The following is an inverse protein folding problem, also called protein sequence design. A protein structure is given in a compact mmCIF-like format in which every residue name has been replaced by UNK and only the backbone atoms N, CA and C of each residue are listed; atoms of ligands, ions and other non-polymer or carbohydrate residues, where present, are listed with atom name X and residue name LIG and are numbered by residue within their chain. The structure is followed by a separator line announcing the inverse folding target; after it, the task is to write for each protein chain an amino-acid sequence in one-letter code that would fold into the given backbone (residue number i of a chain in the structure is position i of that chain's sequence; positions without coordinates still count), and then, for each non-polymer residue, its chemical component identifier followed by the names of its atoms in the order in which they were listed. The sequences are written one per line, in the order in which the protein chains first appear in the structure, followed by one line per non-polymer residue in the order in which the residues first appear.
data_IF_992155170510
#
_entry.id   IF_992155170510
#
_cell.length_a   1.000
_cell.length_b   1.000
_cell.length_c   1.000
_cell.angle_alpha   90.00
_cell.angle_beta   90.00
_cell.angle_gamma   90.00
#
_symmetry.space_group_name_H-M   'P 1'
#
loop_
_entity.id
_entity.type
_entity.pdbx_description
1 polymer ?
#
# COMPACT_ATOMS: atom_id res chain seq x y z
N UNK A 1 16.83 -8.38 -9.48
CA UNK A 1 15.44 -8.53 -10.49
C UNK A 1 14.96 -9.36 -11.02
N UNK A 2 16.07 -10.24 -12.14
CA UNK A 2 15.62 -11.24 -12.99
C UNK A 2 15.46 -12.50 -12.10
N UNK A 3 15.37 -12.80 -11.12
CA UNK A 3 15.14 -13.48 -10.41
C UNK A 3 13.74 -14.14 -9.64
N UNK A 4 13.10 -13.23 -9.34
CA UNK A 4 12.20 -12.82 -8.76
C UNK A 4 11.00 -13.07 -9.68
N UNK A 5 11.16 -12.70 -10.85
CA UNK A 5 9.71 -13.03 -12.04
C UNK A 5 9.21 -14.50 -12.00
N UNK A 6 10.10 -15.67 -11.76
CA UNK A 6 9.18 -16.47 -11.71
C UNK A 6 8.05 -16.97 -10.64
N UNK A 7 8.45 -16.47 -9.22
CA UNK A 7 7.10 -16.28 -8.62
C UNK A 7 6.57 -15.70 -8.87
N UNK A 8 6.38 -14.27 -9.09
CA UNK A 8 5.10 -13.49 -9.87
C UNK A 8 4.81 -14.15 -10.35
N UNK A 9 5.52 -14.07 -11.76
CA UNK A 9 4.26 -15.03 -12.28
C UNK A 9 3.41 -15.56 -12.17
N UNK A 10 4.19 -16.67 -11.47
CA UNK A 10 3.15 -17.95 -10.46
C UNK A 10 2.13 -16.84 -10.04
N UNK A 11 2.78 -15.89 -8.66
CA UNK A 11 1.68 -15.73 -8.00
C UNK A 11 0.08 -15.06 -9.07
N UNK A 12 0.69 -14.00 -9.99
CA UNK A 12 0.07 -13.53 -11.07
C UNK A 12 -0.83 -14.24 -11.69
N UNK A 13 -0.27 -15.10 -12.19
CA UNK A 13 -1.24 -16.02 -13.19
C UNK A 13 -2.35 -17.11 -12.26
N UNK A 14 -1.54 -17.87 -10.99
CA UNK A 14 -2.88 -18.42 -10.58
C UNK A 14 -3.51 -17.71 -9.18
N UNK A 15 -2.91 -17.26 -8.40
CA UNK A 15 -3.39 -16.77 -7.13
C UNK A 15 -3.49 -15.12 -7.02
N UNK A 16 -4.63 -14.93 -7.75
CA UNK A 16 -4.68 -13.24 -8.20
C UNK A 16 -4.63 -12.15 -6.87
N UNK A 17 -5.25 -13.03 -5.74
CA UNK A 17 -5.36 -12.28 -3.79
C UNK A 17 -4.21 -12.09 -3.31
N UNK A 18 -2.46 -13.14 -4.31
CA UNK A 18 -1.77 -12.87 -3.29
C UNK A 18 -0.82 -11.70 -4.47
N UNK A 19 -1.27 -12.09 -5.41
CA UNK A 19 -0.78 -10.45 -5.67
C UNK A 19 -1.13 -9.23 -6.21
N UNK A 20 -2.65 -8.92 -5.55
CA UNK A 20 -3.16 -7.82 -5.12
C UNK A 20 -2.93 -7.36 -4.10
N UNK A 21 -1.77 -7.72 -3.15
CA UNK A 21 -1.58 -6.99 -1.68
C UNK A 21 -0.20 -6.39 -2.15
N UNK A 22 -0.03 -4.89 -1.96
CA UNK A 22 1.12 -4.57 -2.39
C UNK A 22 2.35 -4.45 -1.99
N UNK A 23 2.48 -5.18 -0.60
CA UNK A 23 3.08 -5.59 0.30
C UNK A 23 4.04 -7.15 -0.24
N UNK A 24 3.64 -7.73 -1.33
CA UNK A 24 3.82 -8.70 -2.07
C UNK A 24 4.93 -8.07 -3.46
N UNK A 25 4.84 -7.05 -3.69
CA UNK A 25 5.03 -6.66 -4.75
C UNK A 25 6.96 -6.95 -4.44
N UNK A 26 7.75 -6.48 -5.34
CA UNK A 26 9.57 -7.06 -5.44
C UNK A 26 9.77 -5.03 -5.10
N UNK A 27 11.03 -5.15 -4.43
CA UNK A 27 11.69 -3.50 -3.68
C UNK A 27 12.16 -3.29 -4.95
N UNK A 28 12.16 -1.98 -4.86
CA UNK A 28 13.12 -1.17 -5.64
C UNK A 28 13.94 -0.71 -5.42
N UNK A 29 15.85 -0.60 -5.50
CA UNK A 29 16.34 0.13 -5.47
C UNK A 29 16.38 1.25 -4.17
N UNK A 30 15.38 2.08 -4.79
CA UNK A 30 14.91 3.38 -4.12
C UNK A 30 14.54 3.22 -2.75
N UNK A 31 13.79 1.90 -2.68
CA UNK A 31 13.40 1.60 -1.24
C UNK A 31 14.30 1.04 -0.38
N UNK A 32 15.22 0.78 -1.25
CA UNK A 32 16.26 0.37 -0.01
C UNK A 32 17.45 1.38 0.54
N UNK A 33 17.23 2.17 -0.56
CA UNK A 33 17.89 3.19 -0.66
C UNK A 33 17.57 4.10 0.89
N UNK A 34 16.49 4.45 0.85
CA UNK A 34 15.30 5.01 1.46
C UNK A 34 15.05 4.71 2.86
N UNK A 35 14.91 3.38 2.93
CA UNK A 35 15.27 2.37 4.31
C UNK A 35 15.80 2.60 5.00
N UNK A 36 17.32 2.45 3.95
CA UNK A 36 18.65 1.82 4.67
C UNK A 36 19.53 2.71 4.56
N UNK A 37 19.54 3.79 4.22
CA UNK A 37 20.36 5.31 3.55
C UNK A 37 21.80 4.34 3.43
N UNK A 38 22.98 5.42 5.09
CA UNK A 38 24.21 4.37 5.22
C UNK A 38 24.28 3.13 5.28
N UNK A 39 23.72 2.56 5.52
CA UNK A 39 23.95 0.67 5.60
C UNK A 39 24.01 0.14 4.84
N UNK A 40 23.40 0.71 3.31
CA UNK A 40 23.39 -0.42 2.23
C UNK A 40 24.73 -0.02 1.64
N UNK A 41 25.86 0.76 2.13
CA UNK A 41 27.13 0.92 1.42
C UNK A 41 27.92 0.19 2.57
N UNK A 42 27.70 0.38 3.76
CA UNK A 42 28.06 -0.32 4.92
C UNK A 42 28.53 -1.56 4.70
N UNK A 43 27.29 -2.07 4.46
CA UNK A 43 27.00 -3.61 4.33
C UNK A 43 28.20 -4.56 3.77
N UNK A 44 28.65 -4.01 2.24
CA UNK A 44 29.51 -4.76 1.53
C UNK A 44 30.60 -4.74 2.32
N UNK A 45 31.17 -3.70 2.99
CA UNK A 45 31.95 -3.34 4.37
C UNK A 45 32.58 -4.65 5.34
N UNK A 46 31.00 -4.80 5.90
CA UNK A 46 30.75 -5.60 6.83
C UNK A 46 31.19 -7.05 6.40
N UNK A 47 30.32 -7.59 5.13
CA UNK A 47 30.83 -9.03 4.70
C UNK A 47 32.33 -9.22 4.78
N UNK A 48 32.90 -8.13 3.81
CA UNK A 48 34.42 -8.11 3.75
C UNK A 48 35.20 -8.79 5.25
N UNK A 49 35.01 -8.01 6.17
CA UNK A 49 35.42 -8.21 7.44
C UNK A 49 35.26 -9.49 7.43
N UNK A 50 33.91 -9.93 7.84
CA UNK A 50 33.40 -11.07 8.11
C UNK A 50 34.09 -12.28 7.22
N UNK A 51 34.55 -11.90 5.94
CA UNK A 51 34.90 -12.75 5.17
C UNK A 51 36.60 -13.61 5.64
N UNK A 52 37.12 -12.08 6.04
CA UNK A 52 38.75 -11.72 6.45
C UNK A 52 38.59 -12.69 7.49
N UNK A 53 38.17 -12.71 8.46
CA UNK A 53 37.81 -13.61 10.05
C UNK A 53 37.09 -14.66 10.34
N UNK A 54 37.19 -15.81 9.40
CA UNK A 54 36.18 -16.87 9.25
C UNK A 54 36.11 -17.34 10.77
N UNK A 55 35.27 -17.22 11.58
CA UNK A 55 34.94 -17.85 12.47
C UNK A 55 32.96 -18.38 12.79
N UNK A 56 32.83 -19.60 13.48
CA UNK A 56 31.43 -20.07 13.39
C UNK A 56 30.31 -19.23 13.14
N UNK A 57 30.68 -17.78 14.34
CA UNK A 57 29.32 -16.97 14.13
C UNK A 57 29.42 -16.34 12.88
N UNK A 58 30.75 -15.88 12.40
CA UNK A 58 31.04 -15.07 10.91
C UNK A 58 30.17 -15.89 10.00
N UNK A 59 30.53 -17.46 9.84
CA UNK A 59 30.19 -18.14 8.77
C UNK A 59 28.07 -18.26 9.22
N UNK A 60 27.73 -17.99 9.90
CA UNK A 60 25.96 -17.58 10.02
C UNK A 60 25.84 -16.43 9.82
N UNK A 61 26.71 -15.30 10.12
CA UNK A 61 25.78 -13.93 9.79
C UNK A 61 26.08 -13.71 8.23
N UNK A 62 27.05 -13.94 7.62
CA UNK A 62 27.19 -13.98 6.28
C UNK A 62 26.01 -14.78 5.47
N UNK A 63 25.78 -16.19 6.07
CA UNK A 63 24.44 -17.03 5.58
C UNK A 63 23.02 -16.03 5.68
N UNK A 64 23.07 -15.55 6.67
CA UNK A 64 21.89 -14.84 6.81
C UNK A 64 22.12 -13.45 6.06
N UNK A 65 22.86 -12.75 5.88
CA UNK A 65 23.20 -11.72 5.26
C UNK A 65 22.26 -11.76 3.63
N UNK A 66 22.97 -12.82 3.26
CA UNK A 66 23.09 -13.30 1.87
C UNK A 66 22.03 -14.20 1.31
N UNK A 67 20.78 -14.56 2.64
CA UNK A 67 19.89 -14.81 2.25
C UNK A 67 18.77 -14.05 2.20
N UNK A 68 19.16 -13.38 3.57
CA UNK A 68 17.72 -12.03 3.55
C UNK A 68 17.92 -10.81 2.61
N UNK A 69 19.06 -10.45 2.00
CA UNK A 69 18.94 -9.47 1.17
C UNK A 69 18.54 -10.35 -0.66
N UNK A 70 18.30 -11.42 -0.56
CA UNK A 70 17.73 -12.27 -1.44
C UNK A 70 16.26 -12.01 -1.54
N UNK A 71 16.06 -12.54 -0.10
CA UNK A 71 14.22 -12.22 0.19
C UNK A 71 13.71 -10.83 -0.08
N UNK A 72 14.66 -9.97 0.91
CA UNK A 72 13.82 -8.47 0.59
C UNK A 72 13.76 -8.21 -1.19
N UNK A 73 14.39 -8.87 -1.78
CA UNK A 73 14.51 -8.15 -3.04
C UNK A 73 13.40 -8.97 -3.81
N UNK A 74 12.70 -9.91 -3.56
CA UNK A 74 11.76 -10.17 -3.60
C UNK A 74 10.16 -9.56 -3.56
N UNK A 75 10.28 -9.63 -2.11
CA UNK A 75 8.93 -9.06 -1.68
C UNK A 75 9.30 -7.60 -0.51
N UNK A 76 8.77 -7.04 -0.75
CA UNK A 76 8.75 -5.33 0.14
C UNK A 76 8.23 -5.68 1.81
N UNK A 77 7.94 -6.35 2.19
CA UNK A 77 7.48 -7.08 3.82
C UNK A 77 8.59 -7.75 4.10
N UNK A 78 9.31 -8.16 3.44
CA UNK A 78 11.08 -8.79 3.74
C UNK A 78 12.18 -8.19 4.31
N UNK A 79 11.57 -6.91 3.95
CA UNK A 79 12.89 -5.95 4.51
C UNK A 79 13.28 -5.58 5.70
N UNK A 80 11.79 -6.17 6.53
CA UNK A 80 11.72 -6.04 8.11
C UNK A 80 12.64 -6.74 8.53
N UNK A 81 12.82 -8.70 8.01
CA UNK A 81 14.02 -9.16 8.73
C UNK A 81 15.34 -9.01 8.05
N UNK A 82 15.76 -7.81 6.89
CA UNK A 82 16.95 -7.63 6.36
C UNK A 82 17.41 -6.45 7.38
N UNK A 83 16.88 -5.72 8.11
CA UNK A 83 17.13 -4.62 8.81
C UNK A 83 18.08 -4.93 9.90
N UNK A 84 17.90 -5.94 10.80
CA UNK A 84 18.76 -6.36 11.96
C UNK A 84 19.91 -6.82 11.31
N UNK A 85 20.21 -7.47 10.26
CA UNK A 85 21.58 -7.68 9.70
C UNK A 85 22.17 -6.58 8.98
N UNK A 86 21.38 -5.90 8.25
CA UNK A 86 22.31 -4.70 7.51
C UNK A 86 22.97 -3.98 9.16
N UNK A 87 21.79 -3.77 10.38
CA UNK A 87 22.59 -2.94 11.24
C UNK A 87 23.82 -4.12 11.72
N UNK A 88 24.02 -4.85 11.79
CA UNK A 88 24.86 -5.72 12.52
C UNK A 88 25.93 -5.66 11.52
N UNK A 89 26.22 -6.06 10.41
CA UNK A 89 27.12 -6.00 9.17
C UNK A 89 27.82 -4.63 9.02
N UNK A 90 27.00 -3.38 8.99
CA UNK A 90 27.25 -2.19 8.86
C UNK A 90 27.88 -1.68 10.20
N UNK A 91 27.49 -2.10 11.39
CA UNK A 91 28.36 -1.76 12.73
C UNK A 91 29.66 -2.33 12.79
N UNK A 92 29.88 -3.51 12.07
CA UNK A 92 31.29 -4.16 12.16
C UNK A 92 32.05 -3.16 11.40
N UNK A 93 31.30 -3.39 9.97
CA UNK A 93 32.23 -2.16 9.01
C UNK A 93 32.53 -0.97 9.54
N UNK A 94 31.91 -0.05 9.93
CA UNK A 94 32.02 1.08 10.96
C UNK A 94 33.13 0.98 11.73
N UNK A 95 32.84 0.39 12.35
CA UNK A 95 34.07 0.24 14.05
C UNK A 95 35.06 -0.21 13.64
N UNK A 96 35.53 -1.34 12.79
CA UNK A 96 37.00 -1.94 12.03
C UNK A 96 37.42 -0.46 11.57
N UNK A 97 36.77 0.17 10.38
CA UNK A 97 37.35 1.43 9.93
C UNK A 97 37.42 2.08 10.86
N UNK A 98 36.59 3.01 12.04
CA UNK A 98 36.53 3.55 12.53
C UNK A 98 38.41 3.58 13.31
N UNK A 99 38.06 2.12 14.01
CA UNK A 99 39.39 0.93 15.20
C UNK A 99 40.48 1.40 14.15
N UNK A 100 40.13 1.51 13.04
CA UNK A 100 41.83 1.48 12.26
C UNK A 100 42.18 2.48 12.14
N UNK A 101 41.49 3.60 11.74
CA UNK A 101 42.24 5.21 11.53
C UNK A 101 41.93 5.83 12.97
N UNK A 102 41.81 5.50 13.83
CA UNK A 102 41.69 6.23 14.92
C UNK A 102 43.10 5.54 16.07
N UNK A 103 43.30 4.51 16.07
CA UNK A 103 45.07 4.64 15.90
C UNK A 103 46.02 4.60 15.65
N UNK A 104 45.73 5.38 14.36
CA UNK A 104 46.63 6.88 13.09
C UNK A 104 46.96 7.89 14.01
N UNK A 105 45.89 8.16 14.32
CA UNK A 105 45.49 9.52 15.22
C UNK A 105 46.19 9.70 16.59
N UNK A 106 46.90 8.66 17.13
CA UNK A 106 46.97 8.51 18.44
C UNK A 106 48.36 8.20 18.06
N UNK A 107 49.18 8.18 17.30
CA UNK A 107 50.65 8.08 17.06
C UNK A 107 51.22 9.59 17.70
N UNK A 108 51.69 9.52 18.84
CA UNK A 108 52.44 10.43 19.34
C UNK A 108 53.81 9.96 18.56
N UNK A 109 55.12 11.12 18.30
CA UNK A 109 56.08 11.11 17.79
C UNK A 109 57.19 9.93 18.19
N UNK A 110 57.57 9.19 18.28
CA UNK A 110 58.32 8.34 18.69
C UNK A 110 59.67 9.16 19.39
N UNK A 111 59.68 9.84 20.14
CA UNK A 111 60.73 10.97 20.81
C UNK A 111 61.73 10.17 20.51
N UNK A 112 62.84 10.35 19.30
CA UNK A 112 64.34 9.97 19.29
C UNK A 112 64.70 9.87 17.89
N UNK A 113 65.06 10.92 17.35
CA UNK A 113 66.70 11.28 16.08
C UNK A 113 66.43 9.94 14.98
N UNK A 114 66.13 11.02 14.18
CA UNK A 114 66.12 10.27 12.65
C UNK A 114 65.50 10.76 11.82
N UNK A 115 66.37 12.16 11.19
CA UNK A 115 65.60 12.98 9.93
C UNK A 115 65.81 11.77 8.57
N UNK A 116 64.57 11.07 8.22
CA UNK A 116 63.83 11.07 6.76
C UNK A 116 62.85 10.51 6.39
N UNK A 117 61.83 10.85 7.55
CA UNK A 117 60.77 10.22 6.84
C UNK A 117 59.11 10.77 7.56
N UNK A 118 59.46 11.88 8.10
CA UNK A 118 58.47 12.58 9.05
C UNK A 118 57.09 13.45 8.14
N UNK A 119 57.51 13.76 6.56
CA UNK A 119 56.32 14.11 5.82
C UNK A 119 55.29 12.76 5.51
N UNK A 120 55.72 11.55 5.56
CA UNK A 120 54.55 10.54 5.05
C UNK A 120 53.68 10.05 6.32
N UNK A 121 54.37 10.59 8.10
CA UNK A 121 53.91 10.27 8.89
C UNK A 121 52.49 11.24 9.38
N UNK A 122 52.89 12.93 8.68
CA UNK A 122 51.93 13.83 9.25
C UNK A 122 50.57 13.70 8.32
N UNK A 123 50.88 13.40 6.85
CA UNK A 123 49.85 12.79 6.01
C UNK A 123 49.08 12.10 6.44
N UNK A 124 49.74 10.74 7.29
CA UNK A 124 48.74 9.89 7.67
C UNK A 124 47.66 10.12 8.79
N UNK A 125 48.32 10.63 9.54
CA UNK A 125 47.83 11.24 10.72
C UNK A 125 46.55 12.54 10.11
N UNK A 126 46.70 13.54 9.48
CA UNK A 126 45.75 14.38 8.86
C UNK A 126 44.60 13.26 7.96
N UNK A 127 44.80 12.52 7.17
CA UNK A 127 44.61 11.92 6.40
C UNK A 127 43.10 10.43 7.57
N UNK A 128 43.77 10.58 8.51
CA UNK A 128 43.19 9.54 9.23
C UNK A 128 41.88 10.46 10.21
N UNK A 129 42.73 11.55 10.43
CA UNK A 129 41.65 12.85 11.08
C UNK A 129 40.62 13.07 10.40
N UNK A 130 40.66 13.34 9.45
CA UNK A 130 39.45 13.92 7.84
C UNK A 130 38.54 12.40 7.72
N UNK A 131 39.32 11.30 8.08
CA UNK A 131 38.71 10.16 7.89
C UNK A 131 37.47 10.02 8.74
N UNK A 132 37.84 9.94 9.98
CA UNK A 132 37.37 10.35 11.19
C UNK A 132 35.99 11.50 11.03
N UNK A 133 36.54 12.54 11.22
CA UNK A 133 35.51 13.42 10.51
C UNK A 133 34.38 13.25 9.45
N UNK A 134 34.76 12.98 8.12
CA UNK A 134 33.69 11.94 7.28
C UNK A 134 33.07 11.28 7.58
N UNK A 135 33.34 10.22 8.60
CA UNK A 135 32.52 8.98 9.00
C UNK A 135 30.99 9.71 9.93
N UNK A 136 31.75 10.78 10.90
CA UNK A 136 30.97 11.45 11.94
C UNK A 136 29.36 12.38 11.30
N UNK A 137 29.99 12.95 9.80
CA UNK A 137 29.50 13.66 9.55
C UNK A 137 27.80 12.95 8.60
N UNK A 138 29.04 11.52 8.19
CA UNK A 138 27.55 10.84 7.60
C UNK A 138 27.03 9.77 8.98
N UNK A 139 27.25 9.66 10.20
CA UNK A 139 26.79 9.04 11.18
C UNK A 139 25.20 10.34 11.41
N UNK A 140 26.19 11.52 11.12
CA UNK A 140 24.91 12.50 11.58
C UNK A 140 24.21 12.83 10.53
N UNK A 141 24.02 12.46 9.22
CA UNK A 141 23.10 12.51 8.36
C UNK A 141 22.17 11.18 8.23
N UNK A 142 22.64 10.08 8.86
CA UNK A 142 21.82 8.81 8.61
C UNK A 142 20.86 9.55 9.73
N UNK A 143 21.19 9.79 10.85
CA UNK A 143 20.38 10.23 11.91
C UNK A 143 19.42 11.08 11.70
N UNK A 144 19.93 12.08 10.95
CA UNK A 144 18.81 12.95 10.58
C UNK A 144 17.93 12.43 9.20
N UNK A 145 18.44 11.76 8.11
CA UNK A 145 17.33 10.84 7.26
C UNK A 145 16.67 9.85 8.40
N UNK A 146 17.21 9.27 9.19
CA UNK A 146 16.35 8.33 9.83
C UNK A 146 15.22 9.16 10.66
N UNK A 147 15.37 10.47 11.05
CA UNK A 147 14.18 11.49 11.74
C UNK A 147 13.13 11.38 10.81
N UNK A 148 13.79 12.13 10.05
CA UNK A 148 12.91 13.17 8.78
C UNK A 148 11.75 11.66 8.08
N UNK A 149 12.49 10.42 7.54
CA UNK A 149 11.75 9.62 7.14
C UNK A 149 10.97 8.88 8.29
N UNK A 150 10.83 8.50 8.98
CA UNK A 150 9.90 8.51 10.26
C UNK A 150 8.81 9.66 10.51
N UNK A 151 9.14 10.82 10.35
CA UNK A 151 8.20 11.33 10.55
C UNK A 151 6.99 12.31 9.17
N UNK A 152 7.47 11.89 8.31
CA UNK A 152 7.02 12.62 7.10
C UNK A 152 6.56 11.21 6.12
N UNK A 153 6.76 10.02 6.46
CA UNK A 153 6.70 8.67 5.72
C UNK A 153 5.70 7.66 6.52
N UNK A 154 6.39 7.71 7.58
CA UNK A 154 5.86 6.39 8.52
C UNK A 154 4.70 6.42 9.37
N UNK A 155 4.91 7.71 9.60
CA UNK A 155 3.99 8.26 10.71
C UNK A 155 2.76 9.17 10.26
N UNK A 156 2.26 8.12 9.75
CA UNK A 156 0.45 8.41 9.04
C UNK A 156 -0.46 7.84 8.75
N UNK A 157 -1.31 8.14 9.88
CA UNK A 157 -2.66 6.96 10.25
C UNK A 157 -3.46 6.76 8.88
N UNK A 158 -3.83 5.79 8.80
CA UNK A 158 -4.67 5.73 7.81
C UNK A 158 -5.76 5.44 8.10
N UNK A 159 -6.74 5.49 8.92
CA UNK A 159 -7.91 6.05 9.77
C UNK A 159 -8.61 7.30 9.36
N UNK A 160 -7.76 7.80 9.92
CA UNK A 160 -7.98 9.60 9.39
C UNK A 160 -7.04 10.28 8.65
N UNK A 161 -7.36 10.72 7.39
CA UNK A 161 -6.88 11.13 6.47
C UNK A 161 -6.46 12.74 6.41
N UNK A 162 -5.69 13.31 6.50
CA UNK A 162 -5.03 14.31 6.63
C UNK A 162 -4.21 14.84 5.02
N UNK A 163 -5.31 16.40 4.58
CA UNK A 163 -4.64 17.04 3.53
C UNK A 163 -4.08 18.50 4.27
N UNK A 164 -3.01 18.61 3.00
CA UNK A 164 -2.58 20.57 3.42
C UNK A 164 -3.47 21.56 2.77
N UNK A 165 -3.95 22.36 3.06
CA UNK A 165 -4.71 23.55 2.20
C UNK A 165 -3.51 24.55 1.88
N UNK A 166 -4.30 25.29 0.57
CA UNK A 166 -3.21 26.39 0.28
C UNK A 166 -1.97 27.03 0.94
N UNK A 167 -3.25 27.08 2.47
CA UNK A 167 -2.32 28.05 3.21
C UNK A 167 -1.28 27.65 4.13
N UNK A 168 -1.12 26.34 4.14
CA UNK A 168 -0.23 25.42 4.96
C UNK A 168 -1.09 24.64 6.19
N UNK A 169 -2.42 25.06 6.68
CA UNK A 169 -3.40 24.67 7.78
C UNK A 169 -3.57 23.07 7.18
N UNK A 170 -3.87 22.29 8.10
CA UNK A 170 -3.82 20.74 8.10
C UNK A 170 -5.34 20.55 7.98
N UNK A 171 -6.15 20.15 6.94
CA UNK A 171 -7.75 19.82 7.00
C UNK A 171 -7.58 18.40 7.45
N UNK A 172 -8.11 18.01 8.19
CA UNK A 172 -8.54 16.82 8.81
C UNK A 172 -9.74 16.02 7.94
N UNK A 173 -9.63 15.08 7.28
CA UNK A 173 -10.90 14.26 6.99
C UNK A 173 -11.17 12.93 7.99
N UNK A 174 -12.29 12.72 8.41
CA UNK A 174 -12.81 11.76 9.80
C UNK A 174 -13.92 11.36 9.19
N UNK A 175 -14.72 10.73 7.59
CA UNK A 175 -15.24 10.41 7.20
C UNK A 175 -15.28 8.61 7.33
N UNK A 176 -14.32 7.98 7.55
CA UNK A 176 -14.57 6.78 8.06
C UNK A 176 -14.86 6.25 9.20
N UNK A 177 -14.65 7.17 9.88
CA UNK A 177 -15.03 6.75 11.64
C UNK A 177 -16.41 7.36 12.23
N UNK A 178 -16.87 8.43 10.82
CA UNK A 178 -17.90 8.82 11.04
C UNK A 178 -19.22 7.92 10.18
N UNK A 179 -18.38 7.06 9.53
CA UNK A 179 -19.40 6.46 8.77
C UNK A 179 -19.62 5.05 9.20
N UNK A 180 -18.59 4.64 10.09
CA UNK A 180 -18.69 3.45 11.15
C UNK A 180 -19.11 3.54 12.26
N UNK A 181 -19.44 4.75 12.86
CA UNK A 181 -20.09 5.12 14.17
C UNK A 181 -22.08 5.28 13.40
N UNK A 182 -22.19 5.83 12.35
CA UNK A 182 -23.64 5.67 12.00
C UNK A 182 -24.02 4.22 11.59
N UNK A 183 -23.03 3.62 11.09
CA UNK A 183 -23.68 2.23 11.23
C UNK A 183 -23.62 1.43 12.35
N UNK A 184 -22.69 1.73 13.67
CA UNK A 184 -23.16 1.47 15.08
C UNK A 184 -24.56 1.57 15.48
N UNK A 185 -24.69 3.08 15.52
CA UNK A 185 -26.31 3.54 16.22
C UNK A 185 -26.96 3.24 15.36
N UNK A 186 -27.25 3.49 14.00
CA UNK A 186 -28.23 3.50 13.00
C UNK A 186 -28.78 2.18 12.38
N UNK A 187 -27.88 1.07 12.64
CA UNK A 187 -28.75 -0.09 12.34
C UNK A 187 -28.81 -1.47 13.39
N UNK A 188 -29.47 -2.16 12.57
CA UNK A 188 -29.79 -3.51 13.77
C UNK A 188 -28.72 -3.78 14.10
N UNK A 189 -28.44 -4.93 15.46
CA UNK A 189 -27.21 -5.36 15.75
C UNK A 189 -27.08 -6.67 14.92
N UNK A 190 -27.87 -7.26 14.44
CA UNK A 190 -27.53 -8.39 13.26
C UNK A 190 -27.22 -8.06 12.33
N UNK A 191 -27.70 -6.80 11.62
CA UNK A 191 -27.04 -6.04 10.22
C UNK A 191 -26.15 -6.68 9.78
N UNK A 192 -25.84 -7.06 8.95
CA UNK A 192 -24.75 -8.05 7.43
C UNK A 192 -24.34 -7.17 6.75
N UNK A 193 -23.49 -6.69 7.23
CA UNK A 193 -22.43 -5.62 5.75
C UNK A 193 -21.69 -5.93 4.79
N UNK A 194 -21.76 -6.28 3.40
CA UNK A 194 -21.08 -6.20 2.48
C UNK A 194 -20.24 -5.51 2.30
N UNK A 195 -18.86 -5.32 2.15
CA UNK A 195 -17.44 -4.42 1.74
C UNK A 195 -16.44 -5.12 1.33
N UNK A 196 -15.38 -4.53 0.52
CA UNK A 196 -14.28 -5.37 0.11
C UNK A 196 -13.37 -5.99 0.86
N UNK A 197 -12.91 -6.33 1.18
CA UNK A 197 -11.77 -7.24 2.34
C UNK A 197 -10.94 -6.75 3.00
N UNK A 198 -10.43 -5.64 2.56
CA UNK A 198 -9.51 -4.78 2.83
C UNK A 198 -9.90 -3.74 4.46
N UNK A 199 -11.62 -3.96 4.04
CA UNK A 199 -12.17 -3.08 5.24
C UNK A 199 -12.97 -4.07 6.63
N UNK A 200 -12.56 -5.38 6.32
CA UNK A 200 -13.45 -5.56 7.24
C UNK A 200 -13.16 -5.79 8.75
N UNK A 201 -11.50 -6.02 8.98
CA UNK A 201 -11.17 -5.44 10.33
C UNK A 201 -11.61 -3.95 11.29
N UNK A 202 -11.94 -3.08 9.92
CA UNK A 202 -12.12 -2.20 10.41
C UNK A 202 -13.81 -1.78 10.91
N UNK A 203 -14.42 -2.65 9.92
CA UNK A 203 -16.10 -2.36 10.30
C UNK A 203 -15.99 -3.23 11.52
N UNK A 204 -15.51 -4.75 11.66
CA UNK A 204 -15.89 -5.08 12.70
C UNK A 204 -15.65 -4.39 14.16
N UNK A 205 -14.55 -3.87 14.01
CA UNK A 205 -13.89 -3.15 15.32
C UNK A 205 -14.31 -1.87 15.58
N UNK A 206 -14.57 -0.93 14.79
CA UNK A 206 -15.47 0.51 15.04
C UNK A 206 -16.95 0.12 14.77
N UNK A 207 -17.75 -0.30 13.57
CA UNK A 207 -18.91 -0.39 13.32
C UNK A 207 -19.57 -1.51 14.28
N UNK A 208 -18.35 -2.00 14.76
CA UNK A 208 -20.01 -3.80 15.56
C UNK A 208 -20.81 -4.36 14.95
N UNK A 209 -20.34 -4.49 13.14
CA UNK A 209 -21.83 -5.37 13.03
C UNK A 209 -20.74 -6.51 12.10
N UNK A 210 -22.28 -7.48 11.70
CA UNK A 210 -21.19 -8.65 11.01
C UNK A 210 -20.91 -8.24 9.72
N UNK A 211 -19.89 -9.17 9.80
CA UNK A 211 -19.08 -8.51 8.15
C UNK A 211 -19.02 -9.95 7.17
N UNK A 212 -19.35 -10.02 5.94
CA UNK A 212 -18.95 -11.30 5.28
C UNK A 212 -17.79 -11.99 4.52
N UNK A 213 -16.52 -10.95 4.60
CA UNK A 213 -15.61 -11.20 3.87
C UNK A 213 -14.44 -10.18 4.69
N UNK A 214 -13.04 -10.72 5.28
CA UNK A 214 -12.51 -10.30 6.10
C UNK A 214 -10.98 -10.43 5.42
N UNK A 215 -10.02 -9.76 6.32
CA UNK A 215 -8.35 -9.74 5.98
C UNK A 215 -7.41 -10.86 6.21
N UNK A 216 -8.10 -11.90 6.70
CA UNK A 216 -7.68 -13.24 6.43
C UNK A 216 -7.53 -13.60 5.32
N UNK A 217 -8.61 -13.75 4.20
CA UNK A 217 -8.60 -13.99 3.47
C UNK A 217 -8.42 -15.38 3.46
N UNK A 218 -9.09 -16.27 4.05
CA UNK A 218 -8.85 -17.73 4.00
C UNK A 218 -9.83 -18.35 3.06
N UNK A 219 -10.73 -18.29 2.65
CA UNK A 219 -12.00 -18.47 1.84
C UNK A 219 -12.37 -17.44 0.69
N UNK A 220 -10.90 -18.05 -0.61
CA UNK A 220 -10.91 -17.45 -1.78
C UNK A 220 -12.07 -17.16 -2.36
N UNK A 221 -13.27 -18.40 -2.33
CA UNK A 221 -14.42 -18.87 -2.95
C UNK A 221 -15.27 -17.81 -2.50
N UNK A 222 -15.62 -17.56 -1.17
CA UNK A 222 -16.42 -16.59 -0.82
C UNK A 222 -16.29 -14.89 -0.83
N UNK A 223 -14.53 -14.65 -1.33
CA UNK A 223 -14.25 -14.03 -1.49
C UNK A 223 -14.73 -13.31 -3.64
N UNK A 224 -14.60 -14.00 -4.15
CA UNK A 224 -14.18 -14.47 -5.48
C UNK A 224 -16.38 -14.06 -5.62
N UNK A 225 -17.01 -14.73 -4.47
CA UNK A 225 -18.55 -14.41 -4.33
C UNK A 225 -19.09 -12.78 -4.16
N UNK A 226 -18.42 -12.36 -3.32
CA UNK A 226 -18.32 -10.63 -3.26
C UNK A 226 -17.97 -9.91 -4.40
N UNK A 227 -16.78 -10.27 -5.27
CA UNK A 227 -16.14 -9.76 -6.27
C UNK A 227 -17.14 -9.88 -7.66
N UNK A 228 -18.02 -11.32 -7.63
CA UNK A 228 -18.53 -11.57 -8.25
C UNK A 228 -19.99 -10.58 -8.44
N UNK A 229 -20.73 -10.40 -7.22
CA UNK A 229 -21.60 -9.25 -6.64
C UNK A 229 -21.16 -7.88 -7.25
N UNK A 230 -20.28 -7.05 -6.78
CA UNK A 230 -19.55 -5.83 -7.26
C UNK A 230 -19.13 -5.64 -8.71
N UNK A 231 -18.89 -6.71 -9.59
CA UNK A 231 -18.24 -6.00 -10.58
C UNK A 231 -20.03 -6.60 -11.59
N UNK A 232 -20.88 -7.06 -11.23
CA UNK A 232 -21.96 -7.59 -12.22
C UNK A 232 -22.89 -6.83 -12.11
N UNK A 233 -23.94 -6.45 -13.39
CA UNK A 233 -25.18 -5.71 -13.53
C UNK A 233 -26.05 -5.91 -11.83
N UNK A 234 -27.12 -4.79 -11.53
CA UNK A 234 -27.72 -4.91 -10.51
C UNK A 234 -28.68 -6.02 -10.27
N UNK A 235 -28.99 -6.50 -11.47
CA UNK A 235 -29.80 -7.81 -11.52
C UNK A 235 -28.96 -9.40 -10.92
N UNK A 236 -28.20 -9.53 -11.58
CA UNK A 236 -26.89 -10.45 -10.66
C UNK A 236 -26.80 -9.89 -9.41
N UNK A 237 -26.52 -9.23 -9.50
CA UNK A 237 -25.45 -8.74 -8.20
C UNK A 237 -26.87 -8.66 -6.75
N UNK A 238 -28.14 -8.77 -7.04
CA UNK A 238 -29.07 -8.28 -6.22
C UNK A 238 -29.25 -9.79 -5.33
N UNK A 239 -29.37 -10.90 -6.61
CA UNK A 239 -29.47 -12.29 -6.26
C UNK A 239 -28.01 -12.88 -5.49
N UNK A 240 -27.25 -12.36 -5.83
CA UNK A 240 -25.85 -13.10 -5.06
C UNK A 240 -25.84 -12.18 -3.72
N UNK A 241 -26.68 -10.75 -3.61
CA UNK A 241 -26.71 -9.89 -2.14
C UNK A 241 -27.74 -10.82 -1.24
N UNK A 242 -28.94 -11.29 -1.94
CA UNK A 242 -29.88 -12.29 -1.11
C UNK A 242 -29.13 -13.25 -1.11
N UNK A 243 -29.00 -14.14 -1.66
CA UNK A 243 -28.31 -15.78 -1.40
C UNK A 243 -27.30 -15.28 -0.30
N UNK A 244 -26.63 -14.41 -0.03
CA UNK A 244 -25.65 -14.13 1.18
C UNK A 244 -25.93 -13.47 2.42
N UNK A 245 -27.44 -13.29 2.45
CA UNK A 245 -28.26 -12.52 3.53
C UNK A 245 -27.93 -10.92 3.74
N UNK A 246 -27.86 -10.30 2.83
CA UNK A 246 -27.12 -8.78 3.09
C UNK A 246 -27.71 -8.27 3.21
N UNK A 247 -27.47 -6.64 4.01
CA UNK A 247 -29.01 -6.05 4.64
C UNK A 247 -27.96 -4.29 4.47
N UNK A 248 -26.92 -4.67 4.32
CA UNK A 248 -26.00 -3.51 3.62
C UNK A 248 -24.81 -2.96 3.14
N UNK A 249 -24.60 -2.29 1.63
CA UNK A 249 -23.31 -2.64 1.54
C UNK A 249 -22.54 -1.39 1.34
N UNK A 250 -21.29 -1.33 1.80
CA UNK A 250 -20.54 0.05 1.71
C UNK A 250 -19.29 -0.72 0.58
N UNK A 251 -18.98 0.80 -0.13
CA UNK A 251 -18.34 1.51 -0.72
C UNK A 251 -17.23 2.24 -0.50
N UNK A 252 -16.35 2.44 -0.89
CA UNK A 252 -15.72 4.03 -0.70
C UNK A 252 -15.22 4.85 -1.99
N UNK A 253 -15.21 5.96 -2.10
CA UNK A 253 -15.55 6.70 -2.97
C UNK A 253 -14.40 7.78 -3.38
N UNK A 254 -13.27 7.93 -3.72
CA UNK A 254 -12.34 9.08 -3.88
C UNK A 254 -13.01 10.08 -4.83
N UNK A 255 -13.94 10.49 -5.50
CA UNK A 255 -13.78 11.04 -6.73
C UNK A 255 -13.94 12.67 -6.30
N UNK A 256 -14.66 12.96 -5.15
CA UNK A 256 -14.86 13.83 -4.52
C UNK A 256 -13.28 14.88 -3.76
N UNK A 257 -12.79 13.66 -2.76
CA UNK A 257 -12.43 13.91 -1.91
C UNK A 257 -10.72 14.18 -2.54
N UNK A 258 -10.40 13.08 -3.93
CA UNK A 258 -9.19 13.74 -4.72
C UNK A 258 -8.18 12.12 -3.93
N UNK A 259 -9.02 10.52 -2.99
CA UNK A 259 -8.68 9.92 -2.40
C UNK A 259 -8.40 8.56 -4.11
N UNK A 260 -7.06 8.55 -3.48
CA UNK A 260 -6.69 7.47 -4.98
C UNK A 260 -6.74 5.98 -4.21
N UNK A 261 -6.83 5.99 -3.20
CA UNK A 261 -7.12 4.19 -2.72
C UNK A 261 -8.56 3.94 -2.21
N UNK A 262 -9.36 4.26 -3.65
CA UNK A 262 -10.67 4.36 -3.60
C UNK A 262 -11.41 2.70 -4.24
N UNK A 263 -12.59 2.65 -3.87
CA UNK A 263 -13.03 1.25 -4.76
C UNK A 263 -12.94 0.91 -5.70
N UNK A 264 -12.80 2.11 -6.80
CA UNK A 264 -12.78 2.29 -8.24
C UNK A 264 -11.50 1.65 -8.68
N UNK A 265 -10.53 2.10 -8.10
CA UNK A 265 -9.05 1.99 -8.77
C UNK A 265 -8.25 0.05 -7.99
N UNK A 266 -9.55 0.20 -7.01
CA UNK A 266 -9.74 -1.70 -6.85
C UNK A 266 -10.34 -2.17 -7.26
N UNK A 267 -10.94 -2.08 -8.10
CA UNK A 267 -12.18 -2.55 -8.89
C UNK A 267 -11.68 -4.11 -10.14
N UNK A 268 -10.48 -3.55 -11.06
CA UNK A 268 -10.02 -4.50 -11.96
C UNK A 268 -9.33 -6.02 -10.84
N UNK A 269 -8.61 -5.95 -9.91
CA UNK A 269 -8.92 -7.46 -8.78
C UNK A 269 -9.50 -7.40 -7.97
N UNK A 270 -11.21 -7.00 -8.07
CA UNK A 270 -12.55 -7.40 -8.00
C UNK A 270 -13.12 -8.04 -9.05
N UNK A 271 -12.59 -7.40 -10.25
CA UNK A 271 -12.78 -8.14 -11.24
C UNK A 271 -12.30 -9.69 -11.24
N UNK A 272 -10.80 -9.32 -11.55
CA UNK A 272 -9.87 -10.89 -11.37
C UNK A 272 -10.00 -11.63 -10.10
N UNK A 273 -10.35 -11.86 -9.04
CA UNK A 273 -10.80 -12.42 -8.26
C UNK A 273 -12.21 -13.10 -8.57
N UNK A 274 -13.35 -12.01 -8.74
CA UNK A 274 -14.32 -12.49 -8.61
C UNK A 274 -14.59 -13.62 -10.39
N UNK A 275 -14.03 -13.12 -11.07
CA UNK A 275 -13.65 -14.49 -12.53
C UNK A 275 -12.68 -15.12 -12.11
N UNK A 276 -12.17 -15.73 -10.83
CA UNK A 276 -11.53 -16.75 -10.65
C UNK A 276 -11.97 -17.71 -10.63
N UNK A 277 -13.03 -18.03 -10.36
CA UNK A 277 -14.27 -19.10 -9.87
C UNK A 277 -14.63 -19.43 -10.75
N UNK A 278 -15.64 -20.90 -10.60
CA UNK A 278 -16.61 -21.58 -11.95
C UNK A 278 -17.76 -20.90 -12.11
N UNK A 279 -18.65 -20.07 -10.89
CA UNK A 279 -19.38 -19.59 -10.63
C UNK A 279 -19.19 -18.17 -11.59
N UNK A 280 -17.91 -17.73 -11.26
CA UNK A 280 -17.80 -16.20 -12.16
C UNK A 280 -17.13 -16.32 -13.44
N UNK A 281 -17.19 -17.74 -14.07
CA UNK A 281 -16.57 -17.54 -15.62
C UNK A 281 -17.26 -16.29 -16.57
N UNK A 282 -18.56 -15.88 -15.98
CA UNK A 282 -19.10 -15.15 -16.90
C UNK A 282 -18.52 -13.69 -17.42
N UNK A 283 -17.97 -13.49 -15.77
CA UNK A 283 -16.94 -12.07 -15.62
C UNK A 283 -15.69 -12.10 -16.18
N UNK A 284 -15.42 -11.61 -17.43
CA UNK A 284 -13.78 -11.36 -18.17
C UNK A 284 -13.63 -10.14 -17.79
N UNK A 285 -12.19 -10.17 -17.68
CA UNK A 285 -11.34 -8.69 -17.16
C UNK A 285 -11.80 -7.82 -18.70
N UNK A 286 -11.08 -8.33 -19.35
CA UNK A 286 -11.66 -7.53 -20.95
C UNK A 286 -12.65 -6.59 -20.98
N UNK A 287 -13.91 -7.64 -20.68
CA UNK A 287 -15.01 -6.82 -21.20
C UNK A 287 -15.14 -5.36 -20.23
N UNK A 288 -14.15 -4.44 -19.20
CA UNK A 288 -14.27 -3.79 -18.68
C UNK A 288 -13.61 -2.71 -19.27
N UNK A 289 -12.66 -3.02 -20.38
CA UNK A 289 -11.94 -2.09 -20.87
C UNK A 289 -12.46 -1.29 -22.15
N UNK A 290 -11.89 -0.46 -22.72
CA UNK A 290 -12.70 0.20 -24.08
C UNK A 290 -11.95 -0.65 -25.11
N UNK A 291 -12.50 -0.20 -26.33
CA UNK A 291 -11.60 -1.20 -27.48
C UNK A 291 -10.18 -1.12 -27.81
N UNK A 292 -9.27 0.25 -27.23
CA UNK A 292 -8.13 1.18 -27.18
C UNK A 292 -7.52 -0.22 -25.96
N UNK A 293 -8.16 -0.80 -25.01
CA UNK A 293 -7.79 -1.15 -24.23
C UNK A 293 -7.31 -0.81 -22.95
N UNK A 294 -8.05 0.32 -22.73
CA UNK A 294 -8.08 1.33 -21.49
C UNK A 294 -9.21 1.32 -20.66
N UNK A 295 -8.70 1.52 -19.46
CA UNK A 295 -9.99 1.49 -18.16
C UNK A 295 -10.34 2.73 -18.45
N UNK A 296 -11.45 3.34 -18.14
CA UNK A 296 -12.00 4.87 -18.48
C UNK A 296 -13.35 5.05 -17.95
N UNK A 297 -13.75 5.58 -16.83
CA UNK A 297 -14.86 5.94 -16.40
C UNK A 297 -15.64 7.21 -17.48
N UNK A 298 -15.00 7.33 -18.32
CA UNK A 298 -16.26 8.33 -18.81
C UNK A 298 -16.79 7.55 -20.43
N UNK A 299 -17.22 8.53 -21.15
CA UNK A 299 -18.32 8.14 -21.97
C UNK A 299 -17.87 7.20 -23.07
N UNK A 300 -16.25 7.08 -22.96
CA UNK A 300 -16.15 5.71 -23.55
C UNK A 300 -15.57 5.07 -23.13
N UNK A 301 -15.34 4.58 -21.96
CA UNK A 301 -15.84 3.74 -21.34
C UNK A 301 -16.76 2.32 -21.80
N UNK A 302 -16.17 1.03 -21.47
CA UNK A 302 -16.62 0.32 -21.70
C UNK A 302 -18.51 0.21 -20.92
N UNK A 303 -19.08 -0.40 -21.72
CA UNK A 303 -21.08 -0.23 -21.30
C UNK A 303 -21.23 -1.46 -20.32
N UNK A 304 -20.01 -2.13 -20.52
CA UNK A 304 -19.68 -3.53 -19.26
C UNK A 304 -19.58 -2.76 -17.66
N UNK A 305 -18.76 -2.06 -17.88
CA UNK A 305 -17.97 -0.85 -16.77
C UNK A 305 -19.00 0.10 -16.04
N UNK A 306 -19.88 0.88 -17.29
CA UNK A 306 -20.58 2.26 -16.66
C UNK A 306 -22.16 1.38 -16.25
N UNK A 307 -22.64 -0.19 -16.34
CA UNK A 307 -24.04 -0.94 -15.96
C UNK A 307 -23.71 -1.48 -14.42
N UNK A 308 -22.19 -1.95 -14.17
CA UNK A 308 -21.97 -2.28 -13.37
C UNK A 308 -22.35 -1.97 -11.77
N UNK A 309 -22.46 -3.09 -10.81
CA UNK A 309 -23.36 -2.59 -9.24
C UNK A 309 -21.75 -1.43 -8.83
N UNK A 310 -20.51 -1.33 -9.05
CA UNK A 310 -19.57 -0.99 -8.76
C UNK A 310 -19.48 0.86 -9.10
N UNK A 311 -20.01 0.46 -10.31
CA UNK A 311 -19.65 2.32 -11.12
C UNK A 311 -21.40 2.83 -10.45
N UNK A 312 -22.34 2.22 -10.37
CA UNK A 312 -23.75 2.74 -9.83
C UNK A 312 -23.71 3.79 -8.69
N UNK A 313 -22.74 2.53 -7.47
CA UNK A 313 -23.12 2.59 -6.48
C UNK A 313 -21.92 4.11 -5.95
N UNK A 314 -20.94 4.02 -6.40
CA UNK A 314 -20.15 5.12 -6.57
C UNK A 314 -20.34 6.27 -6.97
N UNK A 315 -20.82 6.25 -7.94
CA UNK A 315 -21.65 7.50 -8.64
C UNK A 315 -22.90 8.19 -8.59
N UNK A 316 -23.52 7.30 -7.78
CA UNK A 316 -25.00 7.50 -7.92
C UNK A 316 -25.18 9.24 -7.09
N UNK A 317 -25.98 9.74 -8.02
CA UNK A 317 -25.85 11.23 -7.88
C UNK A 317 -24.84 12.08 -8.18
N UNK A 318 -23.45 11.65 -8.65
CA UNK A 318 -22.52 12.17 -8.38
C UNK A 318 -22.37 13.35 -9.96
N UNK A 319 -22.81 12.71 -10.77
CA UNK A 319 -23.39 13.78 -12.13
C UNK A 319 -23.31 14.99 -11.80
N UNK A 320 -23.94 15.83 -10.83
CA UNK A 320 -24.78 16.81 -10.83
C UNK A 320 -23.93 17.84 -9.97
N UNK A 321 -23.08 17.07 -9.22
CA UNK A 321 -21.99 17.42 -8.37
C UNK A 321 -20.76 18.49 -9.06
N UNK A 322 -20.79 19.46 -8.38
CA UNK A 322 -19.26 20.47 -8.86
C UNK A 322 -18.38 19.93 -7.99
N UNK A 323 -17.22 19.14 -8.37
CA UNK A 323 -16.04 19.07 -7.85
C UNK A 323 -15.05 20.03 -7.58
N UNK A 324 -14.89 20.61 -9.01
CA UNK A 324 -13.36 21.79 -9.20
C UNK A 324 -14.19 22.94 -9.88
N UNK A 325 -13.57 23.94 -9.84
CA UNK A 325 -13.63 25.32 -10.32
C UNK A 325 -13.25 25.34 -11.81
N UNK A 326 -14.36 25.61 -13.01
CA UNK A 326 -13.84 25.74 -14.91
C UNK A 326 -14.10 24.06 -14.88
N UNK A 327 -14.20 23.54 -14.27
CA UNK A 327 -14.76 21.85 -14.80
C UNK A 327 -16.24 21.56 -15.02
N UNK A 328 -16.81 20.36 -15.90
CA UNK A 328 -18.02 20.11 -15.62
C UNK A 328 -18.60 19.40 -14.49
N UNK A 329 -19.74 19.68 -14.17
CA UNK A 329 -20.37 18.68 -12.95
C UNK A 329 -20.20 17.12 -13.74
N UNK A 330 -20.06 16.39 -11.99
CA UNK A 330 -19.86 15.04 -12.63
C UNK A 330 -18.27 14.85 -12.61
N UNK A 331 -17.19 15.75 -12.47
CA UNK A 331 -16.03 15.71 -12.57
C UNK A 331 -15.50 14.72 -11.17
N UNK A 332 -14.69 13.55 -11.93
CA UNK A 332 -13.81 12.82 -10.91
C UNK A 332 -12.42 13.16 -10.74
N UNK A 333 -11.95 13.45 -9.72
CA UNK A 333 -10.95 14.15 -9.54
C UNK A 333 -9.77 13.48 -8.78
N UNK A 334 -10.05 12.37 -8.98
CA UNK A 334 -8.60 10.84 -9.23
C UNK A 334 -8.06 10.40 -10.16
N UNK A 335 -9.30 9.83 -11.44
CA UNK A 335 -9.56 9.48 -12.68
C UNK A 335 -9.06 11.08 -13.65
N UNK A 336 -9.38 12.52 -13.15
CA UNK A 336 -9.11 13.19 -14.06
C UNK A 336 -10.02 13.54 -15.07
N UNK A 337 -11.60 12.76 -15.02
CA UNK A 337 -12.67 12.35 -16.34
C UNK A 337 -14.03 12.81 -15.26
N UNK A 338 -14.68 13.26 -16.97
CA UNK A 338 -16.30 13.72 -16.66
C UNK A 338 -16.93 12.52 -16.58
N UNK A 339 -17.48 11.73 -15.50
CA UNK A 339 -18.30 10.35 -15.39
C UNK A 339 -18.82 10.12 -17.18
N UNK A 340 -19.02 8.87 -17.26
CA UNK A 340 -19.81 8.50 -18.48
C UNK A 340 -21.73 8.50 -18.69
N UNK A 341 -21.65 8.02 -17.40
CA UNK A 341 -23.65 8.22 -17.09
C UNK A 341 -23.88 8.91 -15.69
N UNK A 342 -24.51 10.12 -15.83
CA UNK A 342 -24.42 10.75 -15.46
C UNK A 342 -25.88 10.72 -14.41
N UNK A 343 -26.95 10.09 -15.48
CA UNK A 343 -28.27 9.95 -14.89
C UNK A 343 -28.76 8.55 -14.78
N UNK A 344 -28.67 8.03 -13.61
CA UNK A 344 -28.88 6.77 -13.22
C UNK A 344 -29.45 6.39 -11.79
N UNK A 345 -30.76 5.95 -11.92
CA UNK A 345 -31.30 5.01 -10.23
C UNK A 345 -30.99 4.03 -9.98
N UNK A 346 -30.74 3.80 -8.88
CA UNK A 346 -30.46 2.30 -8.49
C UNK A 346 -31.52 1.50 -8.00
N UNK A 347 -32.08 0.31 -9.03
CA UNK A 347 -33.45 0.05 -8.57
C UNK A 347 -33.61 -1.14 -7.35
N UNK A 348 -32.19 -1.89 -7.24
CA UNK A 348 -32.55 -2.81 -6.04
C UNK A 348 -31.49 -1.95 -4.92
N UNK A 349 -31.11 -1.23 -4.66
CA UNK A 349 -30.23 -0.54 -3.62
C UNK A 349 -30.89 0.90 -3.46
N UNK A 350 -30.98 1.31 -2.05
CA UNK A 350 -31.43 2.67 -1.42
C UNK A 350 -30.70 3.19 -0.83
N UNK A 351 -29.80 4.16 -1.54
CA UNK A 351 -29.23 5.18 -0.38
C UNK A 351 -29.12 5.51 1.12
N UNK A 352 -28.41 5.01 1.82
CA UNK A 352 -28.63 5.00 3.13
C UNK A 352 -27.96 6.15 3.86
N UNK A 353 -26.57 6.29 3.31
CA UNK A 353 -26.03 7.71 4.77
C UNK A 353 -24.49 7.36 3.39
N UNK A 354 -24.20 8.74 3.28
CA UNK A 354 -23.01 9.10 2.41
C UNK A 354 -22.43 10.19 3.65
N UNK A 355 -21.16 9.93 3.71
CA UNK A 355 -20.15 10.89 4.75
C UNK A 355 -20.34 12.68 4.38
N UNK A 356 -19.62 13.44 4.88
CA UNK A 356 -19.81 14.76 4.73
C UNK A 356 -18.81 14.88 3.20
N UNK A 357 -17.82 14.35 2.80
CA UNK A 357 -16.99 14.31 2.04
C UNK A 357 -17.21 13.08 0.64
N UNK A 358 -18.02 12.33 1.01
CA UNK A 358 -18.59 11.55 -0.20
C UNK A 358 -17.62 10.08 -0.10
N UNK A 359 -17.39 10.34 0.82
CA UNK A 359 -15.26 8.95 0.96
C UNK A 359 -16.67 7.80 1.11
N UNK A 360 -17.08 7.80 2.19
CA UNK A 360 -17.47 6.36 2.80
C UNK A 360 -19.64 6.25 2.22
N UNK A 361 -19.79 5.12 1.44
CA UNK A 361 -21.61 5.51 0.86
C UNK A 361 -21.74 3.86 1.14
N UNK A 362 -22.90 4.55 2.31
CA UNK A 362 -23.24 2.97 2.52
C UNK A 362 -25.29 3.11 1.75
N UNK A 363 -25.20 1.67 1.78
CA UNK A 363 -26.79 1.06 0.38
C UNK A 363 -27.53 0.48 1.16
N UNK A 364 -28.43 0.27 1.23
CA UNK A 364 -29.45 -0.51 1.84
C UNK A 364 -30.25 -1.51 0.79
N UNK A 365 -29.93 -2.42 0.93
CA UNK A 365 -30.05 -3.73 0.15
C UNK A 365 -32.18 -3.58 0.23
N UNK A 366 -32.52 -3.34 -0.75
CA UNK A 366 -34.11 -3.28 -0.89
C UNK A 366 -34.67 -4.56 -0.84
N UNK A 367 -35.80 -4.99 0.01
CA UNK A 367 -37.09 -6.61 0.02
C UNK A 367 -37.21 -6.22 -1.78
N UNK A 368 -38.02 -7.48 -1.61
CA UNK A 368 -38.66 -7.59 -2.43
C UNK A 368 -39.95 -7.30 -3.06
N UNK A 369 -40.30 -6.92 -4.64
CA UNK A 369 -40.79 -6.44 -4.63
C UNK A 369 -42.50 -7.06 -3.72
N UNK A 370 -43.35 -6.18 -3.13
CA UNK A 370 -44.75 -7.08 -2.28
C UNK A 370 -45.33 -7.15 -3.48
N UNK A 371 -45.58 -7.22 -4.61
CA UNK A 371 -45.87 -7.99 -5.39
C UNK A 371 -44.97 -8.61 -6.75
N UNK A 372 -45.13 -9.77 -6.93
CA UNK A 372 -43.23 -10.43 -7.24
C UNK A 372 -43.80 -10.27 -9.15
N UNK A 373 -43.98 -8.96 -9.72
CA UNK A 373 -44.07 -8.32 -10.71
C UNK A 373 -42.82 -7.88 -11.03
#
# INVERSE_FOLDING_TARGET
VETARPWRDFAENNIPIIASVSEHQPTSWSSFYFDLQLLVFMFPVGLYFCFNKLTDANIFIILYGITSIYFAGVMVRLMLVLAPVMCILAGIGVSAMLTTYSKQVDVTPPDKKGKRHEGNYFMRAEVAQGFVAMMCIFLTSYTMHCTWVTSEAYSSPSIVLSARAHDGSRIIFDDFREAYYWLRHNTPEDAKVMSWWDYGYQITAMANRTILVDNNTWNNTHISRVGQAMASPEDRAYEIMRELDVNYVLVIFGGLSGYSSDDINKFLWMVRIGGSTDRGRHIKEQDYYTPSGEFSVDREGSPVLLNCLMYKMCYYRFGSVYTEAGKPPGYDRVRNAEIGNKDFELDVLEEAYTTEHWLVRIYKVKDLPNRGI
#
